data_IF_241191217094
#
_entry.id   IF_241191217094
#
_cell.length_a   1.000
_cell.length_b   1.000
_cell.length_c   1.000
_cell.angle_alpha   90.00
_cell.angle_beta   90.00
_cell.angle_gamma   90.00
#
_symmetry.space_group_name_H-M   'P 1'
#
loop_
_entity.id
_entity.type
_entity.pdbx_description
1 polymer ?
#
# COMPACT_ATOMS: atom_id res chain seq x y z
N UNK A 1 -19.23 -30.86 38.81
CA UNK A 1 -18.07 -31.34 37.95
C UNK A 1 -16.65 -31.93 38.81
N UNK A 2 -16.57 -33.19 38.21
CA UNK A 2 -15.30 -33.90 39.18
C UNK A 2 -14.18 -33.35 39.03
N UNK A 3 -13.36 -32.93 40.71
CA UNK A 3 -12.35 -31.78 40.81
C UNK A 3 -10.91 -31.96 40.06
N UNK A 4 -11.15 -33.10 39.70
CA UNK A 4 -9.83 -34.11 39.70
C UNK A 4 -10.07 -34.01 38.08
N UNK A 5 -11.31 -33.81 37.19
CA UNK A 5 -10.99 -33.57 35.82
C UNK A 5 -10.45 -32.08 35.08
N UNK A 6 -11.33 -31.55 36.24
CA UNK A 6 -11.16 -29.90 36.34
C UNK A 6 -9.17 -29.71 36.27
N UNK A 7 -8.35 -30.43 37.28
CA UNK A 7 -7.00 -30.51 37.51
C UNK A 7 -6.49 -30.67 36.40
N UNK A 8 -6.97 -31.82 35.98
CA UNK A 8 -6.17 -32.25 34.85
C UNK A 8 -6.58 -31.17 33.75
N UNK A 9 -7.33 -30.84 33.20
CA UNK A 9 -7.74 -30.10 32.43
C UNK A 9 -7.01 -28.86 32.11
N UNK A 10 -6.73 -28.47 33.78
CA UNK A 10 -5.73 -26.91 33.95
C UNK A 10 -4.46 -27.02 34.14
N UNK A 11 -4.31 -28.92 34.13
CA UNK A 11 -2.55 -29.04 33.78
C UNK A 11 -1.84 -29.16 32.49
N UNK A 12 -2.96 -29.55 31.31
CA UNK A 12 -2.85 -29.87 30.44
C UNK A 12 -3.17 -28.75 29.02
N UNK A 13 -4.01 -27.45 29.94
CA UNK A 13 -4.06 -26.00 29.24
C UNK A 13 -2.58 -25.94 29.75
N UNK A 14 -2.48 -25.71 30.77
CA UNK A 14 -0.89 -25.31 31.13
C UNK A 14 0.61 -25.38 30.39
N UNK A 15 0.54 -26.88 30.22
CA UNK A 15 1.87 -27.37 29.29
C UNK A 15 1.69 -26.42 27.93
N UNK A 16 0.18 -26.78 27.40
CA UNK A 16 0.12 -26.61 25.49
C UNK A 16 0.12 -24.64 25.65
N UNK A 17 -0.26 -23.85 26.50
CA UNK A 17 0.16 -22.14 26.99
C UNK A 17 1.59 -22.51 26.89
N UNK A 18 2.43 -23.11 27.95
CA UNK A 18 3.79 -22.70 27.93
C UNK A 18 4.72 -22.90 26.61
N UNK A 19 4.60 -23.47 25.54
CA UNK A 19 4.94 -23.91 24.45
C UNK A 19 4.92 -22.43 23.72
N UNK A 20 6.45 -21.91 23.78
CA UNK A 20 6.90 -20.70 22.62
C UNK A 20 6.23 -20.96 21.47
N UNK A 21 5.80 -21.96 20.78
CA UNK A 21 5.48 -21.84 19.63
C UNK A 21 4.07 -21.76 19.05
N UNK A 22 3.19 -21.79 20.18
CA UNK A 22 1.81 -21.78 20.51
C UNK A 22 1.57 -20.78 20.87
N UNK A 23 2.51 -19.79 21.65
CA UNK A 23 2.29 -18.78 22.34
C UNK A 23 2.65 -17.23 21.21
N UNK A 24 3.44 -18.03 20.00
CA UNK A 24 3.84 -16.77 18.91
C UNK A 24 2.19 -16.97 17.98
N UNK A 25 1.46 -18.55 17.94
CA UNK A 25 0.38 -18.52 17.24
C UNK A 25 -0.46 -17.97 17.62
N UNK A 26 -0.53 -18.03 18.41
CA UNK A 26 -1.49 -16.98 19.48
C UNK A 26 -1.26 -15.28 19.24
N UNK A 27 0.05 -15.44 19.30
CA UNK A 27 0.09 -13.79 19.20
C UNK A 27 -0.21 -13.20 18.11
N UNK A 28 -0.08 -14.23 17.06
CA UNK A 28 -0.61 -13.77 15.47
C UNK A 28 -1.87 -13.54 15.58
N UNK A 29 -2.41 -14.68 16.16
CA UNK A 29 -3.97 -14.20 16.17
C UNK A 29 -4.78 -13.44 16.55
N UNK A 30 -3.87 -12.85 17.48
CA UNK A 30 -4.37 -11.95 18.38
C UNK A 30 -4.03 -10.48 17.52
N UNK A 31 -3.10 -10.63 17.31
CA UNK A 31 -2.59 -9.41 16.28
C UNK A 31 -3.06 -9.05 15.18
N UNK A 32 -3.79 -10.23 14.44
CA UNK A 32 -4.29 -10.63 12.88
C UNK A 32 -6.14 -9.38 13.61
N UNK A 33 -6.73 -9.99 14.59
CA UNK A 33 -7.82 -9.43 15.33
C UNK A 33 -8.20 -7.91 15.70
N UNK A 34 -6.62 -7.21 16.09
CA UNK A 34 -6.44 -6.13 16.69
C UNK A 34 -6.29 -5.05 15.45
N UNK A 35 -5.84 -5.48 14.46
CA UNK A 35 -5.47 -4.90 12.72
C UNK A 35 -6.15 -5.06 12.17
N UNK A 36 -6.71 -6.52 12.06
CA UNK A 36 -7.67 -6.21 10.76
C UNK A 36 -8.80 -5.07 10.96
N UNK A 37 -9.46 -4.25 12.20
CA UNK A 37 -10.28 -3.31 12.40
C UNK A 37 -9.39 -2.16 11.96
N UNK A 38 -8.15 -2.01 12.09
CA UNK A 38 -7.88 -0.55 12.08
C UNK A 38 -7.62 -1.08 10.44
N UNK A 39 -6.66 -2.39 9.75
CA UNK A 39 -6.87 -2.36 8.39
C UNK A 39 -7.91 -2.00 7.46
N UNK A 40 -9.20 -2.50 7.90
CA UNK A 40 -10.34 -1.95 7.24
C UNK A 40 -11.08 -0.29 7.12
N UNK A 41 -10.24 0.20 8.37
CA UNK A 41 -10.69 1.62 8.32
C UNK A 41 -8.96 2.44 7.63
N UNK A 42 -8.03 1.78 7.39
CA UNK A 42 -7.06 2.30 6.57
C UNK A 42 -7.50 2.40 5.29
N UNK A 43 -7.46 1.36 4.81
CA UNK A 43 -8.40 1.04 3.31
C UNK A 43 -9.69 2.09 2.88
N UNK A 44 -10.64 2.20 3.69
CA UNK A 44 -11.68 2.57 3.77
C UNK A 44 -11.16 4.01 3.54
N UNK A 45 -10.26 4.73 3.98
CA UNK A 45 -10.09 6.09 4.03
C UNK A 45 -8.74 6.35 2.89
N UNK A 46 -8.05 5.54 2.71
CA UNK A 46 -7.45 5.43 1.00
C UNK A 46 -8.73 5.40 -0.12
N UNK A 47 -9.71 4.45 -0.10
CA UNK A 47 -10.73 4.29 -0.90
C UNK A 47 -12.30 5.62 -0.86
N UNK A 48 -11.91 6.27 -0.20
CA UNK A 48 -12.44 7.35 -0.10
C UNK A 48 -12.02 9.29 -0.26
N UNK A 49 -10.68 8.79 -0.65
CA UNK A 49 -9.00 9.99 -1.03
C UNK A 49 -9.68 9.74 -2.53
N UNK A 50 -11.06 9.20 -3.47
CA UNK A 50 -11.67 9.17 -4.43
C UNK A 50 -12.60 10.29 -4.68
N UNK A 51 -11.58 11.30 -5.11
CA UNK A 51 -11.39 12.58 -6.07
C UNK A 51 -12.69 13.56 -5.69
N UNK A 52 -12.72 14.65 -5.56
CA UNK A 52 -13.17 15.87 -6.35
C UNK A 52 -13.22 16.14 -7.16
N UNK A 53 -14.55 15.69 -7.87
CA UNK A 53 -14.46 15.71 -9.74
C UNK A 53 -14.33 16.79 -9.80
N UNK A 54 -13.92 18.34 -9.48
CA UNK A 54 -13.51 19.66 -9.87
C UNK A 54 -12.06 20.01 -9.78
N UNK A 55 -11.06 18.97 -9.18
CA UNK A 55 -10.21 19.57 -8.92
C UNK A 55 -8.88 18.94 -10.09
N UNK A 56 -9.46 18.97 -11.48
CA UNK A 56 -8.34 18.90 -12.64
C UNK A 56 -7.42 20.09 -12.78
N UNK A 57 -6.31 20.10 -11.93
CA UNK A 57 -4.65 20.83 -12.31
C UNK A 57 -4.28 21.33 -10.91
N UNK A 58 -4.42 20.32 -10.17
CA UNK A 58 -3.37 20.27 -8.79
C UNK A 58 -2.41 19.50 -9.47
N UNK A 59 -0.97 20.45 -9.52
CA UNK A 59 0.40 19.22 -9.39
C UNK A 59 0.75 18.41 -8.67
N UNK A 60 0.21 18.93 -7.24
CA UNK A 60 0.59 17.99 -6.05
C UNK A 60 -0.23 16.76 -6.09
N UNK A 61 -1.74 17.18 -6.45
CA UNK A 61 -2.44 15.74 -6.06
C UNK A 61 -2.55 14.62 -7.35
N UNK A 62 -1.51 14.64 -8.54
CA UNK A 62 -1.19 14.47 -9.65
C UNK A 62 -0.25 13.77 -9.23
N UNK A 63 0.88 14.21 -8.84
CA UNK A 63 2.28 14.09 -8.04
C UNK A 63 1.62 12.87 -7.48
N UNK A 64 0.43 12.83 -5.94
CA UNK A 64 -0.03 11.72 -4.60
C UNK A 64 -0.18 10.55 -5.94
N UNK A 65 -1.41 11.05 -7.16
CA UNK A 65 -1.89 9.42 -7.87
C UNK A 65 -0.90 8.86 -8.35
N UNK A 66 0.14 9.90 -8.97
CA UNK A 66 1.28 8.89 -9.68
C UNK A 66 1.83 7.83 -8.45
N UNK A 67 2.05 8.49 -7.43
CA UNK A 67 2.77 7.49 -5.94
C UNK A 67 1.57 6.58 -5.80
N UNK A 68 0.11 6.58 -5.36
CA UNK A 68 -0.43 5.56 -5.29
C UNK A 68 -0.73 4.77 -6.25
N UNK A 69 -0.44 4.94 -7.57
CA UNK A 69 -0.52 4.16 -8.41
C UNK A 69 1.00 3.22 -8.29
N UNK A 70 2.00 3.61 -8.43
CA UNK A 70 3.01 3.05 -8.00
C UNK A 70 2.88 2.04 -6.37
N UNK A 71 2.27 2.68 -5.98
CA UNK A 71 2.18 1.99 -4.40
C UNK A 71 0.48 1.68 -3.94
N UNK A 72 -0.16 0.78 -4.64
CA UNK A 72 -1.67 0.51 -4.79
C UNK A 72 -1.55 0.00 -2.74
N UNK A 73 -0.76 -0.39 -2.12
CA UNK A 73 -1.20 -0.63 -0.47
C UNK A 73 -1.08 0.74 0.02
N UNK A 74 -0.87 1.86 -0.61
CA UNK A 74 -0.18 3.00 0.07
C UNK A 74 0.48 2.94 1.42
N UNK A 75 1.30 1.98 1.68
CA UNK A 75 2.50 1.72 3.26
C UNK A 75 3.78 1.76 2.10
N UNK A 76 4.80 3.03 2.41
CA UNK A 76 5.76 3.53 2.12
C UNK A 76 6.82 2.14 1.70
N UNK A 77 6.71 1.48 2.81
CA UNK A 77 8.21 0.17 2.66
C UNK A 77 7.92 -0.50 1.80
N UNK A 78 6.42 -1.14 1.62
CA UNK A 78 5.84 -2.12 0.66
C UNK A 78 5.43 -1.67 -1.05
N UNK A 79 6.17 -0.69 -1.07
CA UNK A 79 6.12 0.20 -3.09
C UNK A 79 7.09 -0.52 -3.38
N UNK A 80 8.17 -1.43 -3.02
CA UNK A 80 9.05 -2.37 -4.10
C UNK A 80 8.62 -3.65 -4.10
N UNK A 81 7.06 -3.84 -3.48
CA UNK A 81 6.73 -5.37 -3.50
C UNK A 81 5.47 -5.50 -3.53
N UNK A 82 4.64 -4.34 -3.69
CA UNK A 82 2.99 -4.68 -3.70
C UNK A 82 2.42 -4.59 -4.77
N UNK A 83 3.05 -4.25 -6.02
CA UNK A 83 3.16 -4.43 -7.34
C UNK A 83 2.85 -2.75 -7.81
N UNK A 84 2.35 -2.65 -8.78
CA UNK A 84 2.29 -1.55 -9.54
C UNK A 84 0.86 -1.40 -10.39
N UNK A 85 -0.11 -0.14 -10.12
CA UNK A 85 -1.04 0.18 -11.20
C UNK A 85 -0.59 0.70 -12.38
N UNK A 86 -0.41 -0.57 -13.88
CA UNK A 86 -0.24 0.54 -14.54
C UNK A 86 -1.12 1.16 -15.54
N UNK A 87 -1.94 0.32 -15.29
CA UNK A 87 -3.37 0.94 -16.37
C UNK A 87 -3.27 2.37 -16.14
N UNK A 88 -3.95 2.84 -14.47
CA UNK A 88 -3.44 4.16 -13.85
C UNK A 88 -2.25 5.18 -14.41
N UNK A 89 -0.92 4.56 -14.22
CA UNK A 89 -0.13 5.09 -15.03
C UNK A 89 -0.22 5.81 -16.41
N UNK A 90 -0.59 4.84 -16.90
CA UNK A 90 -1.22 5.15 -18.27
C UNK A 90 -1.81 6.05 -18.72
N UNK A 91 -3.37 5.87 -17.70
CA UNK A 91 -3.82 6.27 -18.06
C UNK A 91 -3.99 8.50 -17.37
N UNK A 92 -2.38 8.48 -15.85
CA UNK A 92 -2.22 9.63 -15.98
C UNK A 92 -1.14 10.13 -16.57
N UNK A 93 -0.37 9.85 -17.83
CA UNK A 93 0.08 9.88 -18.70
C UNK A 93 -0.16 10.33 -20.01
N UNK A 94 -1.46 9.90 -20.12
CA UNK A 94 -2.39 11.16 -21.04
C UNK A 94 -2.94 12.18 -20.77
N UNK A 95 -3.19 12.19 -19.12
CA UNK A 95 -3.54 13.51 -18.60
C UNK A 95 -2.79 14.56 -18.23
N UNK A 96 -1.19 14.19 -18.33
CA UNK A 96 -0.30 15.06 -17.72
C UNK A 96 0.61 15.18 -18.95
N UNK A 97 0.06 14.88 -20.28
CA UNK A 97 0.80 15.24 -21.58
C UNK A 97 1.06 17.22 -21.37
N UNK A 98 2.17 16.73 -21.77
CA UNK A 98 2.88 18.63 -21.91
C UNK A 98 2.75 19.68 -21.04
N UNK A 99 2.60 18.81 -19.53
CA UNK A 99 2.30 19.51 -18.26
C UNK A 99 3.14 18.15 -16.81
N UNK A 100 3.97 17.58 -17.95
CA UNK A 100 4.82 16.51 -16.74
C UNK A 100 5.92 17.54 -15.51
N UNK A 101 6.75 18.36 -16.46
CA UNK A 101 7.51 18.59 -15.97
C UNK A 101 7.22 19.55 -13.91
N UNK A 102 6.17 20.19 -13.97
CA UNK A 102 5.70 20.90 -12.45
C UNK A 102 5.36 19.86 -11.85
N UNK A 103 5.04 18.23 -12.62
CA UNK A 103 4.39 17.52 -11.53
C UNK A 103 5.71 16.53 -11.55
N UNK A 104 6.59 16.21 -11.77
CA UNK A 104 7.76 15.94 -11.71
C UNK A 104 8.27 16.43 -10.89
N UNK A 105 8.38 17.78 -10.71
CA UNK A 105 9.34 18.40 -9.89
C UNK A 105 8.27 18.89 -8.36
N UNK A 106 7.08 18.49 -8.65
CA UNK A 106 6.32 18.22 -7.19
C UNK A 106 6.55 16.64 -6.11
N UNK A 107 6.71 15.57 -7.39
CA UNK A 107 7.14 14.61 -6.73
C UNK A 107 8.07 14.53 -6.40
N UNK A 108 9.09 14.79 -7.04
CA UNK A 108 10.67 14.62 -6.41
C UNK A 108 10.59 15.68 -5.15
N UNK A 109 10.02 16.65 -4.54
CA UNK A 109 9.86 17.28 -3.75
C UNK A 109 8.98 16.78 -2.19
N UNK A 110 8.23 16.26 -2.90
CA UNK A 110 7.17 15.12 -1.90
C UNK A 110 7.50 14.17 -1.36
N UNK A 111 8.24 13.26 -2.55
CA UNK A 111 8.66 11.78 -2.22
C UNK A 111 10.26 11.82 -2.38
N UNK A 112 11.10 12.85 -2.42
CA UNK A 112 12.39 12.86 -2.22
C UNK A 112 13.06 11.83 -3.35
N UNK A 113 12.44 11.31 -4.63
CA UNK A 113 12.35 10.45 -5.62
C UNK A 113 12.01 10.94 -7.13
N UNK A 114 12.57 11.00 -7.94
CA UNK A 114 12.17 11.51 -9.40
C UNK A 114 10.96 10.42 -9.89
N UNK A 115 9.95 11.28 -10.53
CA UNK A 115 9.07 10.66 -10.88
C UNK A 115 9.33 9.67 -12.10
N UNK A 116 10.60 9.78 -13.48
CA UNK A 116 11.21 9.26 -13.98
C UNK A 116 11.87 7.65 -13.02
N UNK A 117 12.42 7.90 -12.10
CA UNK A 117 13.48 6.78 -11.60
C UNK A 117 12.14 5.96 -11.31
N UNK A 118 11.32 6.65 -10.15
CA UNK A 118 10.17 5.34 -9.52
C UNK A 118 9.64 4.95 -11.02
N UNK A 119 9.07 5.34 -11.81
CA UNK A 119 8.25 4.88 -12.72
C UNK A 119 9.09 3.77 -13.64
N UNK A 120 10.29 3.96 -14.02
CA UNK A 120 11.44 2.93 -14.39
C UNK A 120 11.92 1.54 -13.56
N UNK A 121 11.42 1.19 -12.15
CA UNK A 121 11.70 0.69 -11.31
C UNK A 121 10.57 -0.49 -11.33
N UNK A 122 9.33 0.41 -11.17
CA UNK A 122 8.07 -0.26 -11.37
C UNK A 122 7.64 -0.55 -12.45
N UNK A 123 7.98 -0.33 -13.87
CA UNK A 123 7.11 -0.61 -15.16
C UNK A 123 8.32 -1.19 -16.19
N UNK A 124 7.66 -2.15 -16.79
CA UNK A 124 8.89 -2.76 -17.72
C UNK A 124 9.63 -1.64 -19.11
N UNK A 125 10.57 -1.84 -19.52
CA UNK A 125 11.29 -0.88 -20.51
C UNK A 125 10.13 -0.33 -21.28
N UNK A 126 9.37 -1.20 -21.51
CA UNK A 126 8.64 -1.23 -23.05
C UNK A 126 7.55 -0.10 -22.54
N UNK A 127 7.14 -0.39 -21.36
CA UNK A 127 5.81 0.34 -20.96
C UNK A 127 6.18 1.45 -20.19
N UNK A 128 7.53 1.81 -19.78
CA UNK A 128 8.00 3.23 -19.55
C UNK A 128 8.42 3.61 -20.78
N UNK A 129 8.88 2.88 -21.82
CA UNK A 129 8.88 3.74 -22.89
C UNK A 129 7.14 4.48 -23.99
N UNK A 130 6.65 3.62 -23.43
CA UNK A 130 5.41 3.90 -24.40
C UNK A 130 4.85 4.84 -23.12
N UNK A 131 4.99 5.25 -21.75
CA UNK A 131 4.52 6.24 -21.19
C UNK A 131 5.18 7.40 -21.41
N UNK A 132 6.69 7.33 -21.85
CA UNK A 132 7.37 8.49 -22.29
C UNK A 132 6.95 9.18 -23.51
N UNK A 133 6.45 8.40 -24.56
CA UNK A 133 6.08 8.76 -25.57
C UNK A 133 4.63 9.41 -25.71
N UNK A 134 3.89 9.16 -24.50
CA UNK A 134 2.56 9.60 -23.87
C UNK A 134 2.75 11.16 -23.43
N UNK A 135 3.51 11.25 -22.48
CA UNK A 135 3.96 12.40 -21.58
C UNK A 135 4.50 13.72 -22.60
N UNK A 136 5.61 13.30 -23.31
CA UNK A 136 6.68 14.08 -24.18
C UNK A 136 5.67 14.74 -25.27
#
# INVERSE_FOLDING_TARGET
MNPIVIAQAAQSAKSFFSNRKVQIALLIIVLYFIFKKKIKRLLHNMRQRRFDRNEAQDVNQIAQQYRSAANPSGISWMINIDGTDEEEIERLGYQTKRQLQPIADAYRLKFEESLSDRLRKELSPREFQNWRNIVD
#
